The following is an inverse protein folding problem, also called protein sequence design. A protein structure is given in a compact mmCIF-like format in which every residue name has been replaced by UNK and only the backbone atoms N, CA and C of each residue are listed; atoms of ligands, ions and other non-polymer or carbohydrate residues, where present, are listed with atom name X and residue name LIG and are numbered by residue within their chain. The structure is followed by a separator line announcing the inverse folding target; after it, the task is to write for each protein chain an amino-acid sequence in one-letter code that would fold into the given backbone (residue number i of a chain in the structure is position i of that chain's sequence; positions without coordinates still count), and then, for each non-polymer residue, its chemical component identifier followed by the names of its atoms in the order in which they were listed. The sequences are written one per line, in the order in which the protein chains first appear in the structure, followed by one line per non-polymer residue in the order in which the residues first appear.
data_IF_163676304533
#
_entry.id   IF_163676304533
#
_cell.length_a   1.000
_cell.length_b   1.000
_cell.length_c   1.000
_cell.angle_alpha   90.00
_cell.angle_beta   90.00
_cell.angle_gamma   90.00
#
_symmetry.space_group_name_H-M   'P 1'
#
loop_
_entity.id
_entity.type
_entity.pdbx_description
1 polymer ?
#
# COMPACT_ATOMS: atom_id res chain seq x y z
N UNK A 1 -4.03 61.27 50.96
CA UNK A 1 -3.53 60.57 51.71
C UNK A 1 -4.60 59.28 51.65
N UNK A 2 -4.89 58.39 51.03
CA UNK A 2 -5.84 57.23 51.06
C UNK A 2 -4.83 55.99 50.66
N UNK A 3 -5.21 54.60 51.37
CA UNK A 3 -4.17 53.58 50.60
C UNK A 3 -4.81 52.56 50.48
N UNK A 4 -4.86 51.67 49.77
CA UNK A 4 -5.11 50.00 49.49
C UNK A 4 -5.98 49.58 48.26
N UNK A 5 -6.33 48.27 47.95
CA UNK A 5 -5.55 47.27 48.30
C UNK A 5 -5.01 46.72 47.26
N UNK A 6 -3.70 46.01 47.50
CA UNK A 6 -3.34 44.39 46.86
C UNK A 6 -4.22 43.73 45.48
N UNK A 7 -3.24 43.63 44.51
CA UNK A 7 -3.63 42.68 43.46
C UNK A 7 -2.90 41.16 43.73
N UNK A 8 -4.06 40.72 44.25
CA UNK A 8 -3.99 39.36 44.55
C UNK A 8 -4.44 38.36 42.93
N UNK A 9 -2.84 38.21 42.33
CA UNK A 9 -3.28 37.48 40.56
C UNK A 9 -3.38 35.72 41.29
N UNK A 10 -4.88 35.64 41.13
CA UNK A 10 -4.84 34.07 41.27
C UNK A 10 -4.33 33.65 39.93
N UNK A 11 -3.94 32.53 40.36
CA UNK A 11 -2.89 31.63 39.47
C UNK A 11 -4.22 30.45 38.81
N UNK A 12 -4.46 30.73 37.95
CA UNK A 12 -5.78 29.30 37.44
C UNK A 12 -4.49 28.79 36.35
N UNK A 13 -4.63 27.33 37.19
CA UNK A 13 -4.12 26.04 36.56
C UNK A 13 -5.14 25.99 35.47
N UNK A 14 -4.32 26.21 34.39
CA UNK A 14 -5.46 25.56 32.66
C UNK A 14 -5.11 23.54 33.51
N UNK A 15 -5.70 22.97 33.46
CA UNK A 15 -6.22 21.36 33.39
C UNK A 15 -6.41 21.49 32.26
N UNK A 16 -5.66 20.99 31.21
CA UNK A 16 -6.36 20.86 30.26
C UNK A 16 -6.60 19.33 30.04
N UNK A 17 -7.58 19.64 30.08
CA UNK A 17 -8.95 18.49 29.90
C UNK A 17 -8.62 17.51 28.65
N UNK A 18 -7.92 16.43 28.24
CA UNK A 18 -8.12 15.52 27.13
C UNK A 18 -9.55 15.15 27.06
N UNK A 19 -10.20 15.78 25.71
CA UNK A 19 -11.63 15.33 25.92
C UNK A 19 -11.18 14.09 25.40
N UNK A 20 -12.09 13.15 25.80
CA UNK A 20 -11.96 11.68 25.62
C UNK A 20 -12.45 11.75 24.04
N UNK A 21 -11.76 10.95 23.22
CA UNK A 21 -12.03 11.61 21.41
C UNK A 21 -13.48 10.77 21.45
N UNK A 22 -14.40 11.93 21.22
CA UNK A 22 -16.36 11.28 21.11
C UNK A 22 -15.90 10.48 19.88
N UNK A 23 -16.07 9.27 20.16
CA UNK A 23 -16.67 7.92 19.67
C UNK A 23 -17.83 8.01 18.65
N UNK A 24 -17.79 8.14 17.33
CA UNK A 24 -18.71 8.21 16.69
C UNK A 24 -19.79 7.60 16.75
N UNK A 25 -20.81 8.37 17.00
CA UNK A 25 -22.18 7.51 17.41
C UNK A 25 -22.37 5.83 17.16
N UNK A 26 -22.58 6.06 15.83
CA UNK A 26 -22.59 4.08 14.75
C UNK A 26 -21.32 3.41 15.73
N UNK A 27 -20.03 4.08 16.20
CA UNK A 27 -19.22 3.05 16.75
C UNK A 27 -19.61 2.88 17.92
N UNK A 28 -19.86 3.66 18.86
CA UNK A 28 -20.79 3.54 20.37
C UNK A 28 -22.04 2.96 20.17
N UNK A 29 -23.13 2.71 19.18
CA UNK A 29 -23.90 1.87 18.79
C UNK A 29 -23.22 0.14 18.67
N UNK A 30 -22.85 0.21 17.71
CA UNK A 30 -22.23 -1.27 17.06
C UNK A 30 -21.62 -1.88 18.83
N UNK A 31 -20.77 -0.87 19.67
CA UNK A 31 -20.01 -1.28 20.89
C UNK A 31 -21.18 -1.56 21.72
N UNK A 32 -22.39 -1.37 21.92
CA UNK A 32 -23.20 -1.49 22.46
C UNK A 32 -23.99 -2.42 22.15
N UNK A 33 -24.53 -2.55 21.14
CA UNK A 33 -25.00 -4.16 20.29
C UNK A 33 -24.27 -5.40 20.84
N UNK A 34 -22.80 -5.51 20.81
CA UNK A 34 -22.22 -6.29 20.52
C UNK A 34 -22.07 -7.20 21.85
N UNK A 35 -21.46 -5.98 23.36
CA UNK A 35 -21.88 -6.49 24.33
C UNK A 35 -23.46 -6.84 25.21
N UNK A 36 -24.32 -6.50 24.70
CA UNK A 36 -25.67 -6.90 24.91
C UNK A 36 -25.53 -8.33 24.52
N UNK A 37 -25.18 -8.51 23.41
CA UNK A 37 -25.18 -9.94 22.89
C UNK A 37 -24.28 -10.64 23.57
N UNK A 38 -23.41 -10.58 23.94
CA UNK A 38 -22.39 -11.26 25.36
C UNK A 38 -23.19 -11.40 26.21
N UNK A 39 -23.48 -10.35 26.70
CA UNK A 39 -23.72 -10.20 28.09
C UNK A 39 -25.10 -11.60 28.45
N UNK A 40 -25.98 -11.37 27.36
CA UNK A 40 -26.88 -12.63 27.44
C UNK A 40 -26.56 -13.56 26.83
N UNK A 41 -24.91 -13.86 26.73
CA UNK A 41 -24.88 -14.99 26.64
C UNK A 41 -24.22 -15.93 28.08
N UNK A 42 -23.61 -14.69 28.82
CA UNK A 42 -22.76 -15.36 30.52
C UNK A 42 -24.01 -15.51 31.14
N UNK A 43 -25.48 -14.73 31.00
CA UNK A 43 -26.39 -14.95 32.18
C UNK A 43 -27.42 -16.08 31.48
N UNK A 44 -26.92 -17.39 32.12
CA UNK A 44 -27.47 -18.57 31.51
C UNK A 44 -28.59 -19.08 32.83
N UNK A 45 -29.13 -18.28 33.24
CA UNK A 45 -30.42 -18.92 34.19
C UNK A 45 -31.85 -17.90 33.75
N UNK A 46 -32.31 -18.73 32.71
CA UNK A 46 -33.58 -18.16 31.95
C UNK A 46 -34.56 -17.95 31.36
N UNK A 47 -34.11 -17.94 30.37
CA UNK A 47 -35.49 -17.65 28.92
C UNK A 47 -34.66 -16.51 28.40
N UNK A 48 -33.58 -15.75 27.78
CA UNK A 48 -33.74 -15.31 26.55
C UNK A 48 -34.08 -16.72 25.24
N UNK A 49 -34.99 -16.12 24.40
CA UNK A 49 -35.52 -16.67 24.03
C UNK A 49 -34.93 -16.62 21.80
N UNK A 50 -34.81 -17.56 21.43
CA UNK A 50 -33.84 -17.62 20.28
C UNK A 50 -34.28 -16.36 19.62
N UNK A 51 -34.94 -16.01 19.41
CA UNK A 51 -35.85 -14.72 18.34
C UNK A 51 -35.37 -13.36 19.14
N UNK A 52 -34.93 -13.15 20.91
CA UNK A 52 -34.18 -12.20 20.92
C UNK A 52 -33.23 -12.22 20.36
N UNK A 53 -32.02 -13.31 21.18
CA UNK A 53 -30.69 -13.58 20.51
C UNK A 53 -30.62 -13.42 18.64
N UNK A 54 -31.73 -13.74 17.79
CA UNK A 54 -31.65 -13.60 15.93
C UNK A 54 -31.92 -12.18 15.93
N UNK A 55 -32.94 -11.07 16.36
CA UNK A 55 -32.63 -10.14 16.70
C UNK A 55 -32.13 -9.19 16.79
N UNK A 56 -31.24 -9.30 18.14
CA UNK A 56 -30.20 -8.96 18.44
C UNK A 56 -28.54 -8.70 17.47
N UNK A 57 -28.88 -10.34 16.52
CA UNK A 57 -27.93 -10.26 15.64
C UNK A 57 -28.17 -9.29 14.50
N UNK A 58 -29.54 -9.35 14.23
CA UNK A 58 -29.77 -8.46 12.98
C UNK A 58 -29.68 -6.98 13.47
N UNK A 59 -29.58 -6.27 14.69
CA UNK A 59 -29.29 -4.79 14.76
C UNK A 59 -27.55 -5.14 15.15
N UNK A 60 -26.72 -5.70 15.24
CA UNK A 60 -25.59 -5.45 15.11
C UNK A 60 -25.28 -5.56 13.76
N UNK A 61 -25.56 -7.02 12.60
CA UNK A 61 -25.08 -6.51 11.45
C UNK A 61 -25.82 -4.85 10.85
N UNK A 62 -26.98 -4.39 11.04
CA UNK A 62 -27.50 -3.11 10.67
C UNK A 62 -26.53 -1.88 11.17
N UNK A 63 -25.52 -2.08 12.51
CA UNK A 63 -24.76 -1.30 12.62
C UNK A 63 -23.55 -1.57 11.70
N UNK A 64 -23.13 -2.80 11.60
CA UNK A 64 -22.06 -2.96 11.01
C UNK A 64 -21.91 -2.49 9.29
N UNK A 65 -23.16 -2.61 8.96
CA UNK A 65 -23.57 -1.71 7.36
C UNK A 65 -23.37 -0.18 7.45
N UNK A 66 -23.74 -0.13 8.41
CA UNK A 66 -23.74 2.05 8.41
C UNK A 66 -22.05 2.06 9.05
N UNK A 67 -21.76 1.17 9.86
CA UNK A 67 -20.39 1.41 10.00
C UNK A 67 -19.30 1.47 8.78
N UNK A 68 -19.66 0.48 7.79
CA UNK A 68 -19.10 0.30 6.16
C UNK A 68 -19.29 1.33 5.73
N UNK A 69 -20.77 2.02 5.63
CA UNK A 69 -20.63 3.18 4.46
C UNK A 69 -19.81 4.66 5.42
N UNK A 70 -19.28 4.56 6.33
CA UNK A 70 -18.58 5.69 7.19
C UNK A 70 -17.82 6.38 6.26
N UNK A 71 -16.88 7.69 5.97
CA UNK A 71 -16.20 7.90 5.20
C UNK A 71 -14.86 7.69 5.42
N UNK A 72 -14.72 7.28 6.78
CA UNK A 72 -13.25 6.86 7.36
C UNK A 72 -13.09 5.36 7.42
N UNK A 73 -14.16 4.76 7.19
CA UNK A 73 -13.82 2.78 6.49
C UNK A 73 -13.60 2.68 5.23
N UNK A 74 -14.48 3.92 5.06
CA UNK A 74 -14.41 3.81 3.11
C UNK A 74 -12.73 4.60 2.98
N UNK A 75 -12.38 5.38 3.22
CA UNK A 75 -11.31 5.83 2.96
C UNK A 75 -9.86 5.26 3.40
N UNK A 76 -9.86 3.77 4.29
CA UNK A 76 -9.05 3.34 4.79
C UNK A 76 -8.98 2.43 3.74
N UNK A 77 -10.23 1.51 3.43
CA UNK A 77 -10.38 1.28 2.29
C UNK A 77 -9.64 1.41 0.81
N UNK A 78 -10.02 3.07 0.54
CA UNK A 78 -9.49 3.10 -0.30
C UNK A 78 -7.99 3.50 -0.43
N UNK A 79 -7.54 3.79 0.87
CA UNK A 79 -5.93 3.79 1.06
C UNK A 79 -5.53 2.27 0.87
N UNK A 80 -6.04 1.46 1.37
CA UNK A 80 -5.27 -0.10 1.19
C UNK A 80 -5.34 -0.44 -0.44
N UNK A 81 -6.77 -0.10 -1.10
CA UNK A 81 -6.37 -0.02 -2.75
C UNK A 81 -5.55 0.29 -3.40
N UNK A 82 -5.07 1.76 -2.76
CA UNK A 82 -4.47 2.42 -4.44
C UNK A 82 -2.93 2.10 -3.77
N UNK A 83 -2.33 1.87 -2.13
CA UNK A 83 -1.43 0.74 -1.91
C UNK A 83 -1.22 -0.59 -3.02
N UNK A 84 -2.47 -1.13 -3.10
CA UNK A 84 -1.81 -2.61 -3.80
C UNK A 84 -2.05 -1.93 -5.44
N UNK A 85 -2.36 -1.02 -6.00
CA UNK A 85 -2.40 -0.64 -7.09
C UNK A 85 -0.58 -0.13 -7.25
N UNK A 86 -0.14 0.68 -5.97
CA UNK A 86 1.10 1.26 -6.23
C UNK A 86 1.75 0.52 -6.47
N UNK A 87 1.87 -1.12 -5.52
CA UNK A 87 2.70 -2.06 -5.68
C UNK A 87 2.46 -2.84 -6.54
N UNK A 88 1.73 -3.03 -7.71
CA UNK A 88 1.37 -3.57 -8.82
C UNK A 88 1.82 -2.71 -9.94
N UNK A 89 1.79 -1.54 -9.88
CA UNK A 89 2.60 -1.03 -10.76
C UNK A 89 3.85 -0.56 -10.66
N UNK A 90 4.22 -0.35 -9.78
CA UNK A 90 5.80 -0.84 -9.79
C UNK A 90 6.55 -1.97 -10.02
N UNK A 91 5.62 -2.88 -10.02
CA UNK A 91 6.02 -4.73 -10.04
C UNK A 91 6.06 -4.70 -11.54
N UNK A 92 4.86 -3.85 -12.21
CA UNK A 92 4.93 -4.09 -13.28
C UNK A 92 6.02 -2.88 -14.51
N UNK A 93 6.13 -1.51 -13.80
CA UNK A 93 7.60 -1.14 -14.27
C UNK A 93 8.72 -1.81 -13.85
N UNK A 94 9.20 -2.34 -13.24
CA UNK A 94 10.54 -3.08 -13.24
C UNK A 94 10.14 -4.30 -14.19
N UNK A 95 9.25 -4.76 -14.23
CA UNK A 95 9.03 -5.63 -15.33
C UNK A 95 9.31 -4.59 -17.30
N UNK A 96 8.63 -3.88 -17.23
CA UNK A 96 9.02 -3.16 -18.84
C UNK A 96 10.59 -3.09 -18.70
N UNK A 97 11.31 -2.56 -17.28
CA UNK A 97 13.16 -2.37 -17.68
C UNK A 97 13.66 -3.57 -17.78
N UNK A 98 13.25 -4.50 -17.33
CA UNK A 98 13.37 -5.87 -17.83
C UNK A 98 13.63 -6.15 -19.36
N UNK A 99 12.33 -5.93 -19.71
CA UNK A 99 11.71 -6.25 -21.23
C UNK A 99 12.48 -5.05 -22.14
N UNK A 100 12.91 -4.06 -21.92
CA UNK A 100 13.33 -2.85 -22.01
C UNK A 100 14.73 -3.05 -22.40
N UNK A 101 15.87 -3.26 -21.48
CA UNK A 101 16.95 -4.20 -21.29
C UNK A 101 17.05 -4.90 -22.19
N UNK A 102 16.40 -6.28 -22.16
CA UNK A 102 16.34 -7.15 -22.90
C UNK A 102 16.20 -7.17 -24.14
N UNK A 103 15.12 -6.01 -24.86
CA UNK A 103 14.72 -5.71 -26.13
C UNK A 103 16.23 -5.05 -26.66
N UNK A 104 16.74 -4.16 -25.82
CA UNK A 104 18.01 -3.58 -26.39
C UNK A 104 19.60 -4.37 -26.50
N UNK A 105 19.57 -5.55 -25.75
CA UNK A 105 20.28 -6.54 -25.72
C UNK A 105 20.43 -6.97 -27.09
N UNK A 106 18.93 -7.79 -27.43
CA UNK A 106 18.69 -8.29 -28.41
C UNK A 106 18.52 -7.37 -29.94
N UNK A 107 18.82 -6.11 -29.99
CA UNK A 107 19.27 -5.04 -30.84
C UNK A 107 20.55 -4.99 -31.02
N UNK A 108 21.59 -5.06 -29.71
CA UNK A 108 23.14 -4.91 -30.30
C UNK A 108 23.36 -6.34 -30.27
N UNK A 109 22.81 -7.54 -30.67
CA UNK A 109 23.44 -8.81 -31.06
C UNK A 109 22.65 -8.73 -32.74
N UNK A 110 21.74 -8.18 -33.04
CA UNK A 110 21.39 -8.26 -34.42
C UNK A 110 22.18 -7.31 -35.23
N UNK A 111 23.21 -6.50 -34.71
CA UNK A 111 23.75 -5.39 -35.16
C UNK A 111 24.84 -6.16 -35.62
N UNK A 112 25.37 -6.20 -34.29
CA UNK A 112 26.66 -7.32 -34.45
C UNK A 112 26.70 -8.43 -35.54
N UNK A 113 25.60 -8.85 -35.67
CA UNK A 113 25.32 -10.11 -36.90
C UNK A 113 25.39 -9.49 -38.39
N UNK A 114 24.92 -8.47 -38.41
CA UNK A 114 24.56 -7.89 -39.79
C UNK A 114 26.10 -7.15 -40.28
N UNK A 115 27.13 -6.12 -39.07
CA UNK A 115 28.48 -6.08 -39.04
C UNK A 115 29.46 -7.22 -39.16
N UNK A 116 28.93 -8.61 -38.91
CA UNK A 116 29.85 -9.59 -38.30
C UNK A 116 29.65 -10.15 -40.54
N UNK A 117 28.63 -10.50 -40.60
CA UNK A 117 28.15 -10.56 -42.65
C UNK A 117 28.90 -9.88 -43.46
N UNK A 118 28.51 -8.30 -43.07
CA UNK A 118 29.32 -7.15 -43.79
C UNK A 118 30.86 -7.91 -44.43
N UNK A 119 31.74 -8.07 -43.09
CA UNK A 119 32.77 -8.52 -43.19
C UNK A 119 33.20 -9.43 -44.00
N UNK A 120 32.53 -10.45 -43.59
CA UNK A 120 32.43 -11.71 -44.37
C UNK A 120 32.01 -11.91 -45.80
N UNK A 121 31.12 -10.87 -46.34
CA UNK A 121 30.98 -10.47 -47.80
C UNK A 121 32.03 -9.30 -48.35
N UNK A 122 32.86 -8.91 -47.81
CA UNK A 122 34.42 -8.16 -48.43
C UNK A 122 34.86 -9.38 -48.81
N UNK A 123 35.05 -9.28 -49.79
CA UNK A 123 36.12 -9.92 -51.08
C UNK A 123 37.74 -10.20 -50.31
N UNK A 124 37.68 -9.47 -48.84
CA UNK A 124 39.06 -8.92 -48.06
C UNK A 124 38.92 -9.40 -46.80
N UNK A 125 37.86 -9.71 -46.22
CA UNK A 125 37.51 -9.52 -45.20
C UNK A 125 38.42 -10.18 -44.15
N UNK A 126 39.82 -9.48 -43.52
CA UNK A 126 40.72 -9.67 -43.07
C UNK A 126 40.04 -10.51 -41.73
N UNK A 127 41.53 -10.80 -41.37
CA UNK A 127 41.30 -12.11 -40.10
C UNK A 127 40.88 -11.11 -38.46
N UNK A 128 42.14 -10.20 -38.76
CA UNK A 128 41.79 -8.66 -37.75
C UNK A 128 40.49 -8.53 -37.71
N UNK A 129 40.13 -7.90 -38.72
CA UNK A 129 38.60 -7.08 -38.65
C UNK A 129 37.49 -8.33 -38.03
N UNK A 130 37.51 -9.39 -37.91
CA UNK A 130 36.89 -10.59 -37.57
C UNK A 130 37.01 -10.47 -36.00
N UNK A 131 38.14 -10.67 -35.74
CA UNK A 131 38.65 -10.86 -34.63
C UNK A 131 38.58 -9.52 -33.53
N UNK A 132 38.06 -8.43 -34.45
CA UNK A 132 38.31 -6.80 -33.43
C UNK A 132 36.32 -6.91 -33.14
N UNK A 133 35.97 -7.48 -34.27
CA UNK A 133 34.07 -7.56 -33.72
C UNK A 133 33.85 -8.30 -32.92
N UNK A 134 34.85 -10.18 -33.55
CA UNK A 134 34.40 -10.80 -32.32
C UNK A 134 34.43 -10.48 -30.43
N UNK A 135 35.47 -9.16 -30.12
CA UNK A 135 36.19 -9.05 -29.28
C UNK A 135 35.09 -7.95 -28.54
N UNK A 136 34.55 -7.36 -29.53
CA UNK A 136 33.99 -5.96 -29.62
C UNK A 136 32.23 -6.89 -29.46
N UNK A 137 31.71 -7.53 -29.65
CA UNK A 137 30.51 -8.67 -29.31
C UNK A 137 30.75 -9.14 -27.70
N UNK A 138 32.21 -9.81 -27.54
CA UNK A 138 32.07 -10.75 -25.82
C UNK A 138 32.27 -9.72 -25.29
N UNK A 139 32.75 -8.49 -25.40
CA UNK A 139 32.80 -7.28 -24.32
C UNK A 139 31.25 -6.55 -24.40
N UNK A 140 30.22 -6.41 -25.28
CA UNK A 140 29.07 -6.33 -24.85
C UNK A 140 28.09 -7.18 -24.30
N UNK A 141 28.49 -8.44 -24.64
CA UNK A 141 27.81 -9.83 -24.01
C UNK A 141 28.33 -9.30 -22.31
N UNK A 142 29.35 -9.03 -22.10
CA UNK A 142 29.72 -9.01 -20.44
C UNK A 142 28.87 -7.79 -19.56
N UNK A 143 28.87 -6.88 -20.73
CA UNK A 143 28.25 -5.32 -19.65
C UNK A 143 26.81 -5.68 -20.05
N UNK A 144 25.83 -6.54 -21.09
CA UNK A 144 24.71 -6.97 -20.68
C UNK A 144 24.20 -8.41 -19.87
N UNK A 145 24.86 -8.84 -19.68
CA UNK A 145 25.44 -9.79 -18.52
C UNK A 145 25.26 -9.23 -17.07
N UNK A 146 25.46 -8.54 -16.86
CA UNK A 146 26.23 -7.38 -15.76
C UNK A 146 24.69 -6.66 -15.78
N UNK A 147 23.88 -6.61 -16.41
CA UNK A 147 22.87 -5.05 -16.58
C UNK A 147 21.64 -6.29 -16.29
N UNK A 148 21.53 -7.75 -16.46
CA UNK A 148 20.33 -8.27 -16.61
C UNK A 148 20.73 -9.25 -14.90
#
# INVERSE_FOLDING_TARGET
MAASPFNQKSHHHACSNSLATRTHPIISEFNEQLNRLRDSEATSSSSTSISEKLNGLQDLYDCVDKLLLLPFTQAVAHEQQEKWVNELLDGSLRLLDVCSTSRDALLQTKEFTRDLQSILRRRQGSKMELAKEGEKYLTSRKVVKKAM
#
